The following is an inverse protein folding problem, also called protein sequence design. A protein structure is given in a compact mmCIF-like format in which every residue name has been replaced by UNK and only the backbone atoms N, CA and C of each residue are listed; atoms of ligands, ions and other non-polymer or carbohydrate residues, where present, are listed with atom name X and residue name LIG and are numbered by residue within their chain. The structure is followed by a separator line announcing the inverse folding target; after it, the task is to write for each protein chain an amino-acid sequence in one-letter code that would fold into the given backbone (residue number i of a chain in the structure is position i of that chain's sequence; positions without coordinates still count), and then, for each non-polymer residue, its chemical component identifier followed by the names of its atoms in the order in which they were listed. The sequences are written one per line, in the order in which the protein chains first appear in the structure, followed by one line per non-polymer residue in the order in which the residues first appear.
data_IF_383534526123
#
_entry.id   IF_383534526123
#
_cell.length_a   1.000
_cell.length_b   1.000
_cell.length_c   1.000
_cell.angle_alpha   90.00
_cell.angle_beta   90.00
_cell.angle_gamma   90.00
#
_symmetry.space_group_name_H-M   'P 1'
#
loop_
_entity.id
_entity.type
_entity.pdbx_description
1 polymer ?
#
# COMPACT_ATOMS: atom_id res chain seq x y z
N UNK A 1 -2.31 68.19 -47.27
CA UNK A 1 -1.89 66.56 -47.14
C UNK A 1 -1.67 65.96 -46.06
N UNK A 2 -2.21 65.96 -45.26
CA UNK A 2 -2.43 63.81 -45.14
C UNK A 2 -1.52 63.50 -44.37
N UNK A 3 -1.27 62.81 -43.58
CA UNK A 3 -1.91 61.87 -42.47
C UNK A 3 -0.77 61.16 -41.56
N UNK A 4 -1.26 60.97 -40.29
CA UNK A 4 -0.72 59.68 -39.61
C UNK A 4 0.71 60.09 -39.16
N UNK A 5 1.07 59.90 -38.17
CA UNK A 5 0.66 59.32 -36.70
C UNK A 5 1.54 57.79 -36.20
N UNK A 6 2.15 57.81 -35.66
CA UNK A 6 1.70 56.71 -34.61
C UNK A 6 3.22 56.21 -33.79
N UNK A 7 2.71 56.41 -32.09
CA UNK A 7 3.44 55.34 -31.08
C UNK A 7 4.03 54.31 -31.19
N UNK A 8 5.46 53.74 -31.17
CA UNK A 8 5.62 52.31 -30.62
C UNK A 8 6.62 52.14 -29.21
N UNK A 9 6.13 51.80 -28.05
CA UNK A 9 5.96 50.55 -27.55
C UNK A 9 7.25 49.94 -26.72
N UNK A 10 7.64 49.93 -25.17
CA UNK A 10 7.73 48.73 -24.45
C UNK A 10 8.83 48.06 -24.90
N UNK A 11 10.18 48.17 -24.16
CA UNK A 11 11.06 47.31 -23.89
C UNK A 11 10.23 46.29 -22.44
N UNK A 12 10.03 45.42 -22.73
CA UNK A 12 9.81 44.37 -21.68
C UNK A 12 11.52 43.39 -21.38
N UNK A 13 11.83 42.99 -20.38
CA UNK A 13 13.29 42.24 -20.32
C UNK A 13 12.75 40.87 -20.80
N UNK A 14 13.38 39.95 -21.85
CA UNK A 14 14.13 39.26 -23.03
C UNK A 14 13.34 37.86 -21.83
N UNK A 15 12.09 36.76 -22.44
CA UNK A 15 11.95 35.98 -22.07
C UNK A 15 13.38 35.11 -22.44
N UNK A 16 14.28 34.69 -21.20
CA UNK A 16 14.90 33.34 -21.41
C UNK A 16 14.55 31.86 -22.47
N UNK A 17 14.58 31.73 -22.93
CA UNK A 17 14.61 30.13 -23.84
C UNK A 17 14.65 29.46 -23.41
N UNK A 18 13.49 27.74 -22.83
CA UNK A 18 13.42 26.96 -22.42
C UNK A 18 14.54 25.79 -23.26
N UNK A 19 15.41 25.83 -22.09
CA UNK A 19 16.68 24.39 -22.33
C UNK A 19 15.94 23.26 -22.31
N UNK A 20 15.77 22.14 -23.71
CA UNK A 20 15.18 21.49 -24.05
C UNK A 20 15.23 19.99 -22.98
N UNK A 21 14.28 19.46 -22.87
CA UNK A 21 14.27 18.34 -21.48
C UNK A 21 13.75 18.78 -19.99
N UNK A 22 14.17 20.02 -19.64
CA UNK A 22 13.21 20.45 -18.13
C UNK A 22 11.60 21.07 -18.07
N UNK A 23 10.96 19.83 -17.69
CA UNK A 23 9.56 19.93 -17.63
C UNK A 23 9.01 21.21 -16.26
N UNK A 24 9.03 22.47 -16.79
CA UNK A 24 8.41 22.79 -15.66
C UNK A 24 7.26 22.60 -15.05
N UNK A 25 6.68 22.24 -13.69
CA UNK A 25 5.63 21.65 -13.06
C UNK A 25 5.28 22.83 -12.04
N UNK A 26 3.55 22.60 -11.86
CA UNK A 26 3.52 23.39 -10.22
C UNK A 26 2.84 22.41 -9.34
N UNK A 27 3.24 22.14 -8.31
CA UNK A 27 2.94 21.74 -7.12
C UNK A 27 2.44 22.56 -5.97
N UNK A 28 1.35 22.49 -5.64
CA UNK A 28 0.38 23.21 -4.39
C UNK A 28 0.69 22.57 -3.28
N UNK A 29 1.05 23.79 -2.01
CA UNK A 29 1.53 23.04 -0.70
C UNK A 29 0.91 23.77 0.30
N UNK A 30 0.25 22.96 1.01
CA UNK A 30 -0.18 24.02 2.77
C UNK A 30 0.88 24.39 3.43
N UNK A 31 0.71 24.83 4.89
CA UNK A 31 1.53 25.44 5.88
C UNK A 31 2.49 24.43 5.78
N UNK A 32 3.93 24.99 6.04
CA UNK A 32 4.75 23.61 6.76
C UNK A 32 4.30 23.77 8.24
N UNK A 33 3.99 24.06 8.76
CA UNK A 33 3.99 24.17 10.43
C UNK A 33 3.74 22.48 10.80
N UNK A 34 4.87 22.14 11.68
CA UNK A 34 4.99 20.73 12.20
C UNK A 34 3.70 20.44 12.87
N UNK A 35 3.05 21.11 13.45
CA UNK A 35 2.57 21.34 14.78
C UNK A 35 0.48 21.08 14.64
N UNK A 36 0.29 21.41 13.08
CA UNK A 36 -1.10 21.98 12.48
C UNK A 36 -1.52 21.35 11.20
N UNK A 37 -1.82 19.60 11.28
CA UNK A 37 -2.70 18.67 10.03
C UNK A 37 -3.97 19.44 10.35
N UNK A 38 -4.14 20.26 11.43
CA UNK A 38 -5.76 21.06 11.59
C UNK A 38 -6.04 21.88 11.19
N UNK A 39 -5.04 23.00 10.44
CA UNK A 39 -5.31 24.34 10.03
C UNK A 39 -6.41 24.01 8.96
N UNK A 40 -7.34 24.63 8.41
CA UNK A 40 -8.58 24.92 7.35
C UNK A 40 -8.21 25.09 6.33
N UNK A 41 -6.92 25.88 6.04
CA UNK A 41 -5.59 26.11 4.86
C UNK A 41 -5.28 24.87 4.76
N UNK A 42 -4.42 24.15 5.42
CA UNK A 42 -4.37 23.39 4.77
C UNK A 42 -5.05 21.92 4.22
N UNK A 43 -6.59 22.09 4.45
CA UNK A 43 -7.67 21.31 3.65
C UNK A 43 -8.10 22.22 2.52
N UNK A 44 -8.07 23.34 2.39
CA UNK A 44 -7.86 24.35 1.30
C UNK A 44 -7.34 24.44 0.22
N UNK A 45 -5.83 24.28 0.66
CA UNK A 45 -4.62 23.36 -0.29
C UNK A 45 -5.01 22.52 -1.04
N UNK A 46 -5.65 21.32 0.16
CA UNK A 46 -5.59 19.88 -0.69
C UNK A 46 -7.01 19.98 -1.80
N UNK A 47 -8.17 21.19 -1.36
CA UNK A 47 -9.16 20.83 -2.02
C UNK A 47 -8.69 21.76 -3.42
N UNK A 48 -8.03 22.67 -3.42
CA UNK A 48 -7.97 23.08 -4.63
C UNK A 48 -6.76 22.25 -5.49
N UNK A 49 -5.69 21.36 -4.91
CA UNK A 49 -4.96 20.47 -5.29
C UNK A 49 -5.79 19.74 -6.46
N UNK A 50 -6.94 18.98 -5.68
CA UNK A 50 -7.85 18.38 -6.60
C UNK A 50 -8.45 19.02 -7.42
N UNK A 51 -8.88 19.85 -7.12
CA UNK A 51 -9.62 20.93 -8.89
C UNK A 51 -8.73 20.82 -9.75
N UNK A 52 -6.96 21.42 -9.40
CA UNK A 52 -6.42 21.57 -10.21
C UNK A 52 -6.39 20.39 -10.95
N UNK A 53 -6.16 19.34 -10.53
CA UNK A 53 -5.71 17.83 -10.85
C UNK A 53 -6.94 17.50 -11.75
N UNK A 54 -8.33 17.32 -11.40
CA UNK A 54 -9.04 16.74 -12.06
C UNK A 54 -9.60 18.36 -13.15
N UNK A 55 -9.09 19.41 -13.01
CA UNK A 55 -9.45 20.24 -14.39
C UNK A 55 -7.94 20.08 -15.37
N UNK A 56 -6.82 19.39 -14.95
CA UNK A 56 -5.44 19.44 -15.35
C UNK A 56 -6.29 18.79 -17.64
N UNK A 57 -5.77 19.28 -18.12
CA UNK A 57 -5.53 18.99 -19.93
C UNK A 57 -5.30 17.61 -19.66
N UNK A 58 -6.07 16.37 -20.62
CA UNK A 58 -5.17 15.08 -20.43
C UNK A 58 -3.94 15.42 -21.59
N UNK A 59 -3.56 16.59 -22.52
CA UNK A 59 -2.05 17.18 -22.60
C UNK A 59 -0.84 17.22 -21.58
N UNK A 60 -1.93 17.43 -20.15
CA UNK A 60 -1.03 18.06 -19.06
C UNK A 60 -1.09 16.99 -17.65
N UNK A 61 -1.43 15.29 -18.69
CA UNK A 61 -1.29 14.18 -17.36
C UNK A 61 -0.67 14.31 -16.44
N UNK A 62 0.73 14.77 -16.63
CA UNK A 62 1.47 14.87 -15.77
C UNK A 62 1.84 16.19 -14.58
N UNK A 63 1.35 17.06 -14.99
CA UNK A 63 0.84 18.04 -13.73
C UNK A 63 -0.55 17.64 -13.12
N UNK A 64 -1.18 17.05 -13.61
CA UNK A 64 -2.41 16.66 -13.19
C UNK A 64 -1.96 15.57 -11.58
N UNK A 65 -0.81 14.86 -12.23
CA UNK A 65 -0.37 13.50 -11.14
C UNK A 65 0.38 14.47 -10.19
N UNK A 66 0.76 15.33 -10.58
CA UNK A 66 1.69 16.05 -9.38
C UNK A 66 0.95 17.50 -8.37
N UNK A 67 0.03 17.64 -9.30
CA UNK A 67 -1.46 18.17 -7.76
C UNK A 67 -2.18 16.80 -7.41
N UNK A 68 -1.91 16.23 -7.53
CA UNK A 68 -3.00 14.82 -6.59
C UNK A 68 -1.79 14.99 -5.40
N UNK A 69 -0.25 14.77 -6.08
CA UNK A 69 1.15 14.26 -5.08
C UNK A 69 1.03 15.68 -4.25
N UNK A 70 1.13 16.92 -4.52
CA UNK A 70 0.54 17.63 -3.96
C UNK A 70 -0.40 17.69 -2.77
N UNK A 71 -1.15 17.48 -3.57
CA UNK A 71 -2.62 17.29 -2.39
C UNK A 71 -2.14 16.10 -1.19
N UNK A 72 -1.59 15.34 -1.56
CA UNK A 72 -1.28 14.46 -0.23
C UNK A 72 -0.20 15.44 1.12
N UNK A 73 0.74 16.33 0.34
CA UNK A 73 1.55 17.11 0.90
C UNK A 73 0.97 18.11 1.72
N UNK A 74 -0.14 18.77 1.30
CA UNK A 74 -1.16 19.57 2.25
C UNK A 74 -1.36 18.98 3.21
N UNK A 75 -1.89 17.91 3.51
CA UNK A 75 -2.29 17.10 4.68
C UNK A 75 -1.23 16.56 5.31
N UNK A 76 0.00 15.98 4.59
CA UNK A 76 1.26 15.88 5.62
C UNK A 76 2.25 16.40 5.00
N UNK A 77 2.69 17.82 5.52
CA UNK A 77 3.58 18.90 5.19
C UNK A 77 5.15 18.07 5.34
N UNK A 78 5.03 17.36 6.83
CA UNK A 78 6.02 16.87 7.10
C UNK A 78 6.46 16.26 5.81
N UNK A 79 6.25 15.68 5.05
CA UNK A 79 6.65 14.91 3.55
C UNK A 79 6.71 15.69 2.43
N UNK A 80 6.79 17.10 2.51
CA UNK A 80 6.77 17.97 1.06
C UNK A 80 8.49 17.85 0.75
N UNK A 81 9.21 18.15 1.69
CA UNK A 81 10.76 17.85 1.07
C UNK A 81 11.16 16.97 0.44
N UNK A 82 11.04 15.38 0.93
CA UNK A 82 11.09 14.53 0.14
C UNK A 82 10.25 14.54 -1.52
N UNK A 83 9.15 14.45 -1.38
CA UNK A 83 8.15 14.62 -2.89
C UNK A 83 9.13 15.88 -3.58
N UNK A 84 9.49 16.99 -2.74
CA UNK A 84 10.02 18.03 -4.27
C UNK A 84 10.97 17.30 -4.06
N UNK A 85 11.89 16.62 -3.79
CA UNK A 85 13.10 16.45 -4.19
C UNK A 85 12.62 15.19 -4.99
N UNK A 86 12.05 14.04 -4.85
CA UNK A 86 11.79 12.75 -5.46
C UNK A 86 11.45 13.68 -7.02
N UNK A 87 10.40 14.74 -7.23
CA UNK A 87 10.27 15.27 -8.14
C UNK A 87 11.44 15.93 -9.01
N UNK A 88 12.12 16.27 -8.76
CA UNK A 88 13.58 17.02 -9.02
C UNK A 88 14.10 15.85 -9.60
N UNK A 89 14.51 14.83 -9.05
CA UNK A 89 15.22 13.87 -9.31
C UNK A 89 14.84 13.16 -10.58
N UNK A 90 13.64 13.24 -11.00
CA UNK A 90 12.47 13.13 -12.47
C UNK A 90 12.68 14.08 -13.82
N UNK A 91 13.94 15.16 -13.04
CA UNK A 91 14.03 16.28 -13.96
C UNK A 91 13.09 17.30 -14.15
N UNK A 92 12.05 17.03 -13.13
CA UNK A 92 10.93 18.59 -12.98
C UNK A 92 11.45 19.32 -12.41
N UNK A 93 11.20 20.77 -12.94
CA UNK A 93 11.68 21.93 -12.29
C UNK A 93 10.84 22.36 -11.60
N UNK A 94 9.90 21.93 -10.03
CA UNK A 94 9.15 22.20 -9.09
C UNK A 94 8.57 24.06 -9.00
N UNK A 95 8.10 24.22 -9.55
CA UNK A 95 7.17 26.04 -9.17
C UNK A 95 6.28 25.42 -7.76
N UNK A 96 6.62 26.00 -6.55
CA UNK A 96 5.59 25.82 -5.11
C UNK A 96 4.56 26.81 -5.27
N UNK A 97 3.15 26.64 -5.88
CA UNK A 97 2.13 27.72 -5.26
C UNK A 97 1.45 27.93 -3.79
N UNK A 98 1.53 28.75 -3.56
CA UNK A 98 1.00 28.50 -2.19
C UNK A 98 -0.55 29.31 -2.46
N UNK A 99 -1.46 28.48 -1.15
CA UNK A 99 -2.78 29.69 -1.16
C UNK A 99 -2.52 30.43 -0.63
N UNK A 100 -3.27 31.80 -1.00
CA UNK A 100 -3.50 33.14 -0.46
C UNK A 100 -3.77 32.82 1.29
N UNK A 101 -3.36 34.09 1.56
CA UNK A 101 -3.72 33.93 2.95
C UNK A 101 -4.94 35.23 3.52
N UNK A 102 -5.78 34.57 3.63
CA UNK A 102 -7.27 35.16 3.31
C UNK A 102 -7.32 34.80 4.80
N UNK A 103 -7.79 35.91 5.50
CA UNK A 103 -8.57 35.93 6.85
C UNK A 103 -9.51 35.42 7.46
N UNK A 104 -10.29 35.18 6.10
CA UNK A 104 -11.39 34.34 5.94
C UNK A 104 -11.27 32.52 5.91
N UNK A 105 -10.73 31.85 7.00
CA UNK A 105 -10.12 30.62 6.89
C UNK A 105 -11.91 30.12 7.56
N UNK A 106 -12.51 30.26 6.73
CA UNK A 106 -14.24 29.66 6.66
C UNK A 106 -13.95 28.21 7.05
N UNK A 107 -14.87 27.27 8.12
CA UNK A 107 -14.71 25.99 8.03
C UNK A 107 -15.47 25.34 6.97
N UNK A 108 -14.21 24.88 7.10
CA UNK A 108 -14.01 23.74 5.24
C UNK A 108 -15.31 22.46 5.78
N UNK A 109 -16.47 23.14 4.68
CA UNK A 109 -17.59 22.00 4.49
C UNK A 109 -17.27 20.44 4.28
N UNK A 110 -17.70 19.33 5.40
CA UNK A 110 -16.82 18.21 4.85
C UNK A 110 -15.50 17.85 4.97
N UNK A 111 -14.94 17.90 6.02
CA UNK A 111 -14.01 17.37 5.99
C UNK A 111 -13.41 16.04 5.97
N UNK A 112 -14.40 15.14 6.50
CA UNK A 112 -14.28 13.94 6.54
C UNK A 112 -14.64 13.65 4.82
N UNK A 113 -15.02 14.26 4.11
CA UNK A 113 -14.98 13.78 2.56
C UNK A 113 -13.39 14.16 2.09
N UNK A 114 -13.18 15.15 2.65
CA UNK A 114 -11.43 15.53 1.96
C UNK A 114 -10.63 14.15 3.19
N UNK A 115 -10.81 13.94 4.42
CA UNK A 115 -10.13 12.86 4.67
C UNK A 115 -10.02 11.16 3.59
N UNK A 116 -11.24 11.05 3.36
CA UNK A 116 -11.75 9.76 2.81
C UNK A 116 -10.93 10.03 1.13
N UNK A 117 -10.60 10.93 0.30
CA UNK A 117 -10.43 11.34 -0.65
C UNK A 117 -8.64 11.33 -0.59
N UNK A 118 -8.29 11.71 0.59
CA UNK A 118 -6.86 11.76 1.12
C UNK A 118 -6.40 10.33 1.12
N UNK A 119 -6.99 9.67 2.38
CA UNK A 119 -7.00 8.22 2.13
C UNK A 119 -6.99 7.49 0.95
N UNK A 120 -7.66 7.63 0.25
CA UNK A 120 -7.93 6.92 -1.37
C UNK A 120 -6.55 6.98 -2.05
N UNK A 121 -5.80 8.58 -1.86
CA UNK A 121 -4.92 8.86 -2.98
C UNK A 121 -3.82 8.68 -2.52
N UNK A 122 -3.69 7.95 -1.29
CA UNK A 122 -2.29 7.49 -0.72
C UNK A 122 -2.35 5.95 -1.06
N UNK A 123 -3.69 5.55 -0.66
CA UNK A 123 -4.01 4.16 -0.99
C UNK A 123 -3.06 3.84 -2.46
N UNK A 124 -3.75 4.51 -3.36
CA UNK A 124 -3.34 4.26 -4.80
C UNK A 124 -1.92 4.31 -5.21
N UNK A 125 -0.91 5.03 -4.25
CA UNK A 125 0.07 5.02 -3.94
C UNK A 125 1.01 3.67 -4.18
N UNK A 126 0.16 3.17 -3.55
CA UNK A 126 0.96 1.80 -3.11
C UNK A 126 0.51 0.85 -4.47
N UNK A 127 -0.42 0.74 -4.96
CA UNK A 127 -0.82 -0.01 -5.88
C UNK A 127 0.13 -0.31 -6.90
N UNK A 128 0.09 -1.55 -7.60
CA UNK A 128 0.68 -2.27 -8.36
C UNK A 128 0.39 -1.62 -9.94
N UNK A 129 1.48 -1.19 -10.56
CA UNK A 129 1.52 -0.38 -11.94
C UNK A 129 0.90 -0.87 -12.88
N UNK A 130 1.08 -3.06 -12.39
CA UNK A 130 0.57 -4.17 -13.80
C UNK A 130 -1.11 -4.46 -13.02
N UNK A 131 -1.73 -3.56 -12.16
CA UNK A 131 -2.86 -3.89 -12.22
C UNK A 131 -3.70 -3.19 -13.38
N UNK A 132 -5.13 -4.21 -13.73
CA UNK A 132 -5.80 -3.49 -14.48
C UNK A 132 -6.48 -2.42 -13.54
N UNK A 133 -6.51 -1.09 -14.86
CA UNK A 133 -7.47 -0.14 -14.16
C UNK A 133 -8.68 -0.50 -14.42
N UNK A 134 -9.17 -1.24 -14.87
CA UNK A 134 -11.05 -2.02 -15.05
C UNK A 134 -11.23 -2.64 -13.47
N UNK A 135 -10.15 -3.05 -13.10
CA UNK A 135 -10.23 -4.13 -11.37
C UNK A 135 -9.67 -2.64 -10.68
N UNK A 136 -9.94 -1.53 -10.57
CA UNK A 136 -9.86 -0.59 -9.86
C UNK A 136 -11.21 0.06 -9.33
N UNK A 137 -11.96 0.36 -10.27
CA UNK A 137 -13.65 0.74 -9.56
C UNK A 137 -14.08 -0.63 -9.20
N UNK A 138 -13.79 -1.55 -9.01
CA UNK A 138 -14.51 -3.02 -8.40
C UNK A 138 -13.80 -3.72 -7.41
N UNK A 139 -12.76 -2.78 -7.35
CA UNK A 139 -12.14 -3.17 -5.90
C UNK A 139 -12.41 -3.00 -4.30
N UNK A 140 -12.88 -3.47 -3.39
CA UNK A 140 -13.35 -2.75 -2.54
C UNK A 140 -12.79 -1.94 -1.27
N UNK A 141 -11.18 -2.05 -1.22
CA UNK A 141 -10.72 -1.21 -0.77
C UNK A 141 -11.22 0.59 -1.49
N UNK A 142 -11.59 0.71 -2.57
CA UNK A 142 -11.94 2.01 -2.86
C UNK A 142 -13.20 2.89 -2.11
N UNK A 143 -14.22 1.93 -1.30
CA UNK A 143 -14.77 2.67 -0.58
C UNK A 143 -14.29 2.61 1.18
N UNK A 144 -13.72 1.37 1.15
CA UNK A 144 -13.21 1.51 2.62
C UNK A 144 -12.31 3.13 2.96
N UNK A 145 -11.34 3.56 2.83
CA UNK A 145 -11.33 5.04 3.16
C UNK A 145 -12.26 5.99 3.52
N UNK A 146 -13.58 5.91 2.59
CA UNK A 146 -14.78 6.50 2.96
C UNK A 146 -15.75 6.38 4.52
N UNK A 147 -15.75 5.06 4.82
CA UNK A 147 -16.24 4.01 5.89
C UNK A 147 -15.12 4.61 6.81
N UNK A 148 -13.63 4.65 6.58
CA UNK A 148 -12.65 4.58 7.91
C UNK A 148 -12.73 6.47 8.46
N UNK A 149 -13.37 7.50 7.28
CA UNK A 149 -13.42 8.63 7.51
C UNK A 149 -15.06 9.20 7.81
N UNK A 150 -16.20 8.37 8.46
CA UNK A 150 -17.36 8.64 8.34
C UNK A 150 -17.72 9.24 7.56
N UNK A 151 -17.78 8.90 6.07
CA UNK A 151 -18.34 10.04 5.08
C UNK A 151 -19.11 8.91 4.33
N UNK A 152 -20.24 8.86 4.15
CA UNK A 152 -21.15 8.07 3.52
C UNK A 152 -21.56 8.70 2.13
N UNK A 153 -21.20 8.44 0.76
CA UNK A 153 -21.01 8.88 0.13
C UNK A 153 -22.47 8.88 -1.10
N UNK A 154 -23.49 8.18 0.07
CA UNK A 154 -25.03 8.40 -0.71
C UNK A 154 -25.16 7.26 -1.78
N UNK A 155 -24.42 6.51 -2.03
CA UNK A 155 -23.71 5.41 -3.09
C UNK A 155 -23.29 6.28 -4.02
N UNK A 156 -22.83 7.41 -3.86
CA UNK A 156 -22.36 7.83 -5.13
C UNK A 156 -20.51 7.99 -4.94
N UNK A 157 -20.09 6.46 -4.07
CA UNK A 157 -18.81 6.99 -3.81
C UNK A 157 -17.40 6.42 -4.80
N UNK A 158 -17.96 5.38 -5.45
CA UNK A 158 -17.01 4.82 -6.54
C UNK A 158 -17.86 6.31 -7.86
N UNK A 159 -18.75 6.65 -8.04
CA UNK A 159 -18.57 7.95 -8.81
C UNK A 159 -17.95 9.43 -8.31
N UNK A 160 -17.71 9.40 -7.12
CA UNK A 160 -16.84 11.12 -6.42
C UNK A 160 -15.66 10.57 -6.76
N UNK A 161 -14.99 9.10 -6.55
CA UNK A 161 -13.91 8.93 -6.55
C UNK A 161 -13.49 8.67 -7.99
N UNK A 162 -14.24 8.25 -8.99
CA UNK A 162 -14.14 8.24 -10.35
C UNK A 162 -14.50 10.01 -11.15
N UNK A 163 -14.88 10.85 -10.63
CA UNK A 163 -15.05 11.93 -11.27
C UNK A 163 -13.70 12.54 -10.25
N UNK A 164 -12.65 12.14 -9.18
CA UNK A 164 -11.32 12.66 -9.04
C UNK A 164 -10.57 12.92 -10.71
N UNK A 165 -10.64 11.83 -11.36
CA UNK A 165 -10.22 11.36 -12.72
C UNK A 165 -10.66 11.60 -13.88
N UNK A 166 -11.06 12.91 -14.13
CA UNK A 166 -11.60 13.00 -15.11
C UNK A 166 -11.11 12.15 -17.08
N UNK A 167 -9.98 11.59 -16.56
CA UNK A 167 -9.87 10.59 -17.64
C UNK A 167 -8.51 9.60 -16.66
N UNK A 168 -8.52 8.39 -17.55
CA UNK A 168 -7.79 7.37 -17.03
C UNK A 168 -6.61 6.98 -17.35
N UNK A 169 -5.96 8.28 -18.36
CA UNK A 169 -4.42 8.57 -18.32
C UNK A 169 -3.77 10.00 -17.06
N UNK A 170 -4.87 10.10 -16.36
CA UNK A 170 -4.54 10.76 -15.32
C UNK A 170 -4.26 9.96 -14.00
N UNK A 171 -4.55 8.53 -14.13
CA UNK A 171 -4.39 7.55 -12.60
C UNK A 171 -3.12 7.10 -13.23
N UNK A 172 -2.87 6.37 -14.66
CA UNK A 172 -1.95 6.17 -15.11
C UNK A 172 -0.39 7.05 -14.74
N UNK A 173 -0.54 8.33 -14.80
CA UNK A 173 0.35 9.10 -14.89
C UNK A 173 0.51 9.02 -12.98
N UNK A 174 -0.28 9.25 -12.39
CA UNK A 174 -0.64 9.39 -10.93
C UNK A 174 0.73 8.22 -10.68
N UNK A 175 0.46 7.24 -10.83
CA UNK A 175 0.67 5.64 -10.28
C UNK A 175 2.98 6.06 -11.05
N UNK A 176 2.83 6.47 -12.20
CA UNK A 176 4.12 6.46 -12.90
C UNK A 176 5.17 7.39 -11.79
N UNK A 177 3.97 8.48 -11.45
CA UNK A 177 5.21 9.97 -10.54
C UNK A 177 5.21 8.81 -9.17
N UNK A 178 4.92 8.37 -8.71
CA UNK A 178 4.42 7.87 -7.50
C UNK A 178 5.35 6.49 -7.38
N UNK A 179 6.09 5.94 -8.03
CA UNK A 179 6.70 4.98 -7.60
C UNK A 179 8.29 5.09 -7.71
N UNK A 180 8.25 6.60 -6.71
CA UNK A 180 9.64 7.26 -6.00
C UNK A 180 9.92 6.48 -4.80
N UNK A 181 10.65 5.72 -4.71
CA UNK A 181 10.82 4.78 -3.03
C UNK A 181 10.59 6.08 -1.60
N UNK A 182 11.89 7.03 -2.34
CA UNK A 182 11.53 7.76 -1.27
C UNK A 182 10.35 8.57 -0.72
N UNK A 183 9.73 8.52 -1.67
CA UNK A 183 8.11 9.34 -1.63
C UNK A 183 7.07 8.41 -0.69
N UNK A 184 7.19 7.09 -0.99
CA UNK A 184 6.30 5.95 -0.39
C UNK A 184 6.73 5.91 0.65
N UNK A 185 7.90 5.55 1.16
CA UNK A 185 9.16 6.00 2.71
C UNK A 185 8.01 6.68 3.16
N UNK A 186 8.78 8.12 3.14
CA UNK A 186 8.32 9.30 3.47
C UNK A 186 6.59 9.50 3.55
N UNK A 187 5.90 9.19 2.53
CA UNK A 187 4.46 9.07 3.15
C UNK A 187 3.98 8.53 3.90
N UNK A 188 4.31 7.27 3.98
CA UNK A 188 3.72 5.67 4.72
C UNK A 188 4.55 6.38 6.33
N UNK A 189 5.27 6.65 6.54
CA UNK A 189 6.62 7.26 7.88
C UNK A 189 5.26 8.51 8.68
N UNK A 190 5.04 9.60 7.49
CA UNK A 190 3.77 10.32 7.85
C UNK A 190 2.75 10.00 8.20
N UNK A 191 1.91 9.17 7.26
CA UNK A 191 0.39 9.18 8.05
C UNK A 191 1.08 7.68 9.06
N UNK A 192 1.90 7.12 9.34
CA UNK A 192 1.95 6.23 10.51
C UNK A 192 2.12 7.28 12.07
N UNK A 193 2.73 8.60 12.01
CA UNK A 193 2.78 9.24 13.05
C UNK A 193 1.41 9.74 13.33
N UNK A 194 0.40 9.87 12.44
CA UNK A 194 -0.84 10.47 12.47
C UNK A 194 -1.90 9.13 13.13
N UNK A 195 -1.78 7.78 12.97
CA UNK A 195 -2.75 7.21 13.57
C UNK A 195 -2.90 7.12 14.99
N UNK A 196 -2.21 7.74 16.03
CA UNK A 196 -2.49 8.06 17.24
C UNK A 196 -3.21 9.17 17.25
N UNK A 197 -3.91 9.96 16.50
CA UNK A 197 -4.54 10.92 16.37
C UNK A 197 -6.21 10.42 16.27
N UNK A 198 -6.80 11.25 17.32
CA UNK A 198 -8.24 10.98 17.16
C UNK A 198 -8.96 11.73 16.30
N UNK A 199 -10.00 10.91 15.33
CA UNK A 199 -10.79 11.64 14.34
C UNK A 199 -10.66 11.18 13.19
N UNK A 200 -11.53 11.96 12.42
CA UNK A 200 -11.71 11.06 11.16
C UNK A 200 -10.01 10.96 9.91
N UNK A 201 -9.33 12.01 10.36
CA UNK A 201 -8.30 11.86 9.76
C UNK A 201 -7.16 10.83 10.52
N UNK A 202 -7.14 10.63 11.57
CA UNK A 202 -6.04 9.56 12.44
C UNK A 202 -6.96 7.93 12.13
N UNK A 203 -8.32 8.24 12.05
CA UNK A 203 -9.14 7.14 11.78
C UNK A 203 -8.81 6.53 10.07
N UNK A 204 -8.66 7.77 9.19
CA UNK A 204 -8.34 6.99 7.83
C UNK A 204 -6.44 6.79 7.83
N UNK A 205 -5.67 7.24 8.43
CA UNK A 205 -4.41 6.98 8.46
C UNK A 205 -4.44 5.60 8.90
N UNK A 206 -4.98 5.29 10.36
CA UNK A 206 -4.96 4.25 10.99
C UNK A 206 -5.36 2.92 9.61
N UNK A 207 -6.29 3.19 8.89
CA UNK A 207 -6.85 2.35 8.12
C UNK A 207 -5.91 2.20 7.02
N UNK A 208 -5.25 3.04 6.47
CA UNK A 208 -4.75 2.64 5.57
C UNK A 208 -3.41 2.24 5.87
N UNK A 209 -2.70 2.17 6.90
CA UNK A 209 -1.74 1.40 8.12
C UNK A 209 -2.02 0.07 7.54
N UNK A 210 -2.97 -0.08 8.21
CA UNK A 210 -3.52 -1.34 8.43
C UNK A 210 -3.38 -2.57 7.34
N UNK A 211 -4.12 -1.76 6.04
CA UNK A 211 -4.24 -2.13 4.85
C UNK A 211 -3.07 -2.49 3.73
N UNK A 212 -1.88 -1.96 4.38
CA UNK A 212 -1.04 -1.80 3.65
C UNK A 212 0.16 -2.75 4.78
N UNK A 213 -0.03 -2.97 6.41
CA UNK A 213 0.40 -3.78 6.92
C UNK A 213 0.60 -5.15 6.36
N UNK A 214 1.54 -5.86 5.97
CA UNK A 214 1.49 -7.12 5.54
C UNK A 214 1.06 -7.91 4.03
N UNK A 215 0.25 -6.53 3.76
CA UNK A 215 0.22 -6.97 2.03
C UNK A 215 1.45 -7.47 1.27
N UNK A 216 0.39 -8.19 0.66
CA UNK A 216 1.63 -9.91 -0.09
C UNK A 216 2.14 -10.41 0.71
N UNK A 217 2.11 -10.69 1.92
CA UNK A 217 3.07 -11.69 2.83
C UNK A 217 1.99 -12.58 3.92
N UNK A 218 0.74 -12.37 3.16
CA UNK A 218 -0.36 -13.24 4.24
C UNK A 218 0.24 -14.99 4.29
N UNK A 219 0.93 -15.93 3.56
CA UNK A 219 1.30 -16.93 3.64
C UNK A 219 2.22 -16.94 4.76
N UNK A 220 3.38 -15.96 4.30
CA UNK A 220 4.66 -15.67 5.51
C UNK A 220 3.95 -15.65 6.74
N UNK A 221 2.94 -14.60 7.15
CA UNK A 221 2.73 -14.64 7.95
C UNK A 221 1.40 -15.53 8.70
N UNK A 222 0.85 -16.14 7.58
CA UNK A 222 0.24 -17.71 8.72
C UNK A 222 1.31 -18.35 8.92
N UNK A 223 2.11 -18.87 8.47
CA UNK A 223 3.30 -19.89 8.91
C UNK A 223 4.30 -19.20 9.83
N UNK A 224 4.12 -18.07 10.09
CA UNK A 224 5.01 -17.43 11.29
C UNK A 224 4.24 -17.37 12.51
N UNK A 225 2.58 -17.26 12.45
CA UNK A 225 2.13 -16.86 13.60
C UNK A 225 1.74 -18.40 13.82
N UNK A 226 1.46 -19.64 13.11
CA UNK A 226 0.63 -20.68 13.58
C UNK A 226 2.22 -21.74 13.57
N UNK A 227 3.00 -21.90 13.17
CA UNK A 227 3.93 -22.86 13.16
C UNK A 227 5.47 -21.92 14.03
N UNK A 228 5.69 -20.86 13.45
CA UNK A 228 7.00 -20.22 14.34
C UNK A 228 6.97 -19.79 15.85
N UNK A 229 5.61 -19.00 16.16
CA UNK A 229 5.25 -18.58 17.55
C UNK A 229 4.80 -19.57 18.19
N UNK A 230 4.72 -20.73 17.44
CA UNK A 230 4.12 -22.07 18.49
C UNK A 230 4.88 -23.25 18.28
N UNK A 231 6.08 -23.33 18.17
CA UNK A 231 7.45 -23.80 18.08
C UNK A 231 7.02 -25.30 17.98
N UNK A 232 6.02 -25.39 16.92
CA UNK A 232 5.41 -26.28 16.05
C UNK A 232 6.50 -27.12 16.00
N UNK A 233 6.64 -29.01 16.33
CA UNK A 233 7.06 -29.84 15.86
C UNK A 233 7.26 -29.68 14.36
N UNK A 234 6.39 -29.41 13.04
CA UNK A 234 6.49 -29.42 12.05
C UNK A 234 7.96 -28.98 11.24
N UNK A 235 8.38 -27.60 12.32
CA UNK A 235 9.37 -26.99 11.97
C UNK A 235 11.15 -28.20 11.92
N UNK A 236 10.73 -29.36 12.64
CA UNK A 236 11.62 -30.12 12.68
C UNK A 236 11.70 -31.16 11.59
N UNK A 237 10.76 -31.43 11.02
CA UNK A 237 10.76 -32.52 10.05
C UNK A 237 11.51 -32.30 8.66
N UNK A 238 12.41 -33.51 8.74
CA UNK A 238 13.59 -33.36 8.09
C UNK A 238 13.14 -33.39 6.50
N UNK A 239 11.49 -34.13 5.90
CA UNK A 239 11.19 -33.75 4.50
C UNK A 239 10.71 -32.19 4.04
N UNK A 240 10.49 -31.54 5.16
CA UNK A 240 10.74 -29.81 4.91
C UNK A 240 11.86 -28.71 5.39
N UNK A 241 13.55 -29.52 5.32
CA UNK A 241 14.38 -28.93 5.56
C UNK A 241 14.66 -27.32 4.63
N UNK A 242 14.24 -27.89 3.63
CA UNK A 242 14.60 -27.33 2.47
C UNK A 242 13.39 -25.61 2.44
N UNK A 243 12.23 -25.78 2.84
CA UNK A 243 11.32 -24.95 3.31
C UNK A 243 11.17 -24.39 4.20
N UNK A 244 11.58 -24.98 5.89
CA UNK A 244 12.20 -24.57 6.80
C UNK A 244 13.28 -23.34 6.77
N UNK A 245 14.61 -24.15 5.78
CA UNK A 245 15.87 -22.98 5.58
C UNK A 245 15.10 -21.68 4.54
N UNK A 246 14.67 -21.96 3.44
CA UNK A 246 13.80 -20.40 3.18
C UNK A 246 13.10 -19.57 4.14
N UNK A 247 12.25 -20.20 4.95
CA UNK A 247 11.41 -19.90 5.82
C UNK A 247 12.44 -19.01 6.66
N UNK A 248 13.72 -19.83 7.44
CA UNK A 248 14.58 -18.81 8.31
C UNK A 248 15.27 -17.76 7.54
N UNK A 249 15.82 -17.35 6.13
CA UNK A 249 16.22 -16.50 5.78
C UNK A 249 15.06 -15.80 5.48
N UNK A 250 13.55 -15.80 4.90
CA UNK A 250 12.78 -14.82 5.24
C UNK A 250 12.67 -14.27 6.00
N UNK A 251 12.68 -15.16 7.48
CA UNK A 251 12.29 -14.16 9.02
C UNK A 251 13.82 -13.27 9.08
N UNK A 252 14.68 -13.40 9.27
CA UNK A 252 15.87 -12.79 8.97
C UNK A 252 15.95 -11.07 7.92
N UNK A 253 15.59 -11.77 6.80
CA UNK A 253 15.16 -11.09 6.24
C UNK A 253 14.24 -9.72 6.23
N UNK A 254 12.80 -10.04 6.57
CA UNK A 254 12.23 -9.10 7.60
C UNK A 254 12.09 -9.12 8.70
N UNK A 255 12.87 -9.41 9.47
CA UNK A 255 13.35 -8.60 10.97
C UNK A 255 14.10 -8.08 10.79
N UNK A 256 15.61 -7.73 9.62
CA UNK A 256 16.47 -7.22 9.58
C UNK A 256 16.04 -5.46 8.82
N UNK A 257 14.70 -5.25 8.52
CA UNK A 257 13.98 -4.61 7.86
C UNK A 257 13.71 -3.38 8.95
N UNK A 258 13.84 -2.19 8.73
CA UNK A 258 13.55 -1.04 9.20
C UNK A 258 12.18 -1.09 9.60
N UNK A 259 11.08 -1.21 8.78
CA UNK A 259 9.54 -1.54 8.95
C UNK A 259 8.91 -2.92 8.30
N UNK A 260 8.96 -4.03 9.29
CA UNK A 260 9.16 -5.17 9.03
C UNK A 260 7.48 -5.38 8.01
N UNK A 261 6.48 -4.98 9.06
CA UNK A 261 5.07 -5.07 8.44
C UNK A 261 4.85 -4.57 7.13
N UNK A 262 5.94 -3.62 6.74
CA UNK A 262 5.81 -3.45 4.85
C UNK A 262 6.72 -3.74 4.04
N UNK A 263 7.34 -4.83 4.47
CA UNK A 263 8.63 -5.07 3.98
C UNK A 263 8.20 -5.58 2.12
N UNK A 264 7.08 -5.81 1.45
CA UNK A 264 7.02 -6.20 0.93
C UNK A 264 6.61 -5.18 -0.36
N UNK A 265 6.48 -3.42 0.43
CA UNK A 265 6.08 -2.59 -0.27
C UNK A 265 7.30 -1.77 -0.02
N UNK A 266 8.27 -1.29 1.05
CA UNK A 266 9.31 -0.73 0.86
C UNK A 266 10.76 -1.26 1.16
N UNK A 267 10.86 -2.66 1.55
CA UNK A 267 12.15 -3.17 1.11
C UNK A 267 12.57 -3.52 0.02
N UNK A 268 13.81 -3.86 0.00
CA UNK A 268 14.77 -4.15 -1.25
C UNK A 268 13.91 -4.95 -2.27
N UNK A 269 13.75 -4.84 -3.26
CA UNK A 269 12.63 -5.05 -4.48
C UNK A 269 13.43 -6.57 -4.93
N UNK A 270 14.86 -6.78 -4.68
CA UNK A 270 15.51 -7.62 -4.83
C UNK A 270 15.29 -9.01 -3.88
N UNK A 271 15.02 -8.94 -2.82
CA UNK A 271 14.45 -9.57 -1.60
C UNK A 271 12.94 -9.95 -1.58
N UNK A 272 12.08 -9.25 -2.06
CA UNK A 272 10.87 -9.28 -2.60
C UNK A 272 10.43 -11.09 -2.45
N UNK A 273 11.01 -11.75 -3.00
CA UNK A 273 11.05 -13.29 -3.78
C UNK A 273 11.30 -13.97 -2.76
N UNK A 274 11.98 -13.54 -1.37
CA UNK A 274 12.15 -14.50 0.36
C UNK A 274 10.80 -14.99 0.76
N UNK A 275 9.69 -14.18 0.36
CA UNK A 275 8.79 -13.93 1.25
C UNK A 275 6.94 -14.62 0.31
N UNK A 276 7.62 -14.82 -0.98
CA UNK A 276 6.55 -15.86 -1.66
C UNK A 276 6.39 -16.99 -1.27
N UNK A 277 4.53 -17.20 -2.18
CA UNK A 277 4.18 -18.54 -1.25
C UNK A 277 5.31 -19.68 -2.31
N UNK A 278 5.56 -19.39 -3.01
CA UNK A 278 7.03 -20.38 -3.64
C UNK A 278 8.10 -21.09 -2.76
N UNK A 279 8.35 -20.15 -2.03
CA UNK A 279 9.64 -20.21 -1.24
C UNK A 279 9.29 -21.64 -0.13
N UNK A 280 8.04 -21.39 -0.11
CA UNK A 280 7.36 -22.27 1.43
C UNK A 280 6.16 -22.54 1.40
N UNK A 281 5.39 -23.13 -0.14
CA UNK A 281 4.04 -24.08 -0.36
C UNK A 281 3.45 -24.67 0.37
N UNK A 282 4.43 -26.28 1.35
CA UNK A 282 3.90 -26.67 2.06
C UNK A 282 3.45 -26.39 3.30
N UNK A 283 4.67 -25.46 4.11
CA UNK A 283 4.48 -25.07 5.29
C UNK A 283 2.85 -23.96 5.26
N UNK A 284 2.81 -22.83 3.95
CA UNK A 284 1.98 -22.14 3.89
C UNK A 284 0.51 -23.14 4.13
N UNK A 285 0.33 -24.57 3.35
CA UNK A 285 -0.46 -24.97 3.23
C UNK A 285 -0.93 -25.65 4.35
N UNK A 286 -0.13 -25.97 5.16
CA UNK A 286 -0.15 -26.26 6.64
C UNK A 286 -0.88 -25.74 7.45
N UNK A 287 0.23 -24.71 7.83
CA UNK A 287 -0.74 -23.01 8.48
C UNK A 287 -1.79 -23.19 8.42
N UNK A 288 -2.38 -22.55 7.01
CA UNK A 288 -3.88 -22.57 6.68
C UNK A 288 -4.93 -23.52 7.04
N UNK A 289 -4.42 -24.66 6.71
CA UNK A 289 -5.30 -25.70 7.35
C UNK A 289 -5.19 -25.67 8.83
N UNK A 290 -4.34 -25.69 9.66
CA UNK A 290 -4.03 -25.64 11.19
C UNK A 290 -5.34 -24.22 11.30
N UNK A 291 -5.71 -22.95 10.83
CA UNK A 291 -5.68 -22.03 11.04
C UNK A 291 -7.63 -22.22 11.03
N UNK A 292 -7.69 -22.94 9.37
CA UNK A 292 -9.19 -23.36 8.95
C UNK A 292 -9.92 -24.22 10.13
N UNK A 293 -9.03 -25.15 10.78
CA UNK A 293 -9.43 -26.40 11.79
C UNK A 293 -9.42 -26.08 12.59
N UNK A 294 -9.21 -24.82 13.31
CA UNK A 294 -9.32 -24.09 14.70
C UNK A 294 -10.46 -24.04 15.53
N UNK A 295 -10.96 -25.18 15.54
CA UNK A 295 -12.02 -25.45 16.42
C UNK A 295 -13.05 -26.76 16.08
N UNK A 296 -12.41 -27.57 14.99
CA UNK A 296 -12.75 -28.94 14.50
C UNK A 296 -11.83 -29.96 15.38
N UNK A 297 -12.19 -30.49 15.72
CA UNK A 297 -11.78 -32.21 16.10
C UNK A 297 -12.40 -33.23 15.24
N UNK A 298 -11.95 -33.02 14.26
CA UNK A 298 -13.25 -33.70 12.96
C UNK A 298 -11.94 -34.83 12.35
N UNK A 299 -11.13 -35.71 13.46
CA UNK A 299 -10.35 -36.86 12.87
C UNK A 299 -11.21 -37.51 11.88
N UNK A 300 -10.99 -37.86 10.76
CA UNK A 300 -11.05 -38.90 9.44
C UNK A 300 -10.98 -40.23 10.06
N UNK A 301 -11.61 -41.27 9.78
CA UNK A 301 -11.97 -42.52 9.93
C UNK A 301 -10.75 -43.38 9.88
N UNK A 302 -10.38 -43.59 10.64
CA UNK A 302 -9.01 -45.06 10.45
C UNK A 302 -8.97 -45.94 9.28
N UNK A 303 -8.18 -45.51 8.35
CA UNK A 303 -7.99 -46.33 6.69
C UNK A 303 -7.69 -45.66 5.70
N UNK A 304 -8.13 -44.37 5.76
CA UNK A 304 -7.65 -43.12 4.70
C UNK A 304 -5.97 -43.07 4.40
N UNK A 305 -5.33 -43.00 3.81
CA UNK A 305 -4.00 -41.87 3.90
C UNK A 305 -4.11 -40.82 3.57
N UNK A 306 -3.64 -40.48 4.87
CA UNK A 306 -3.56 -38.93 5.00
C UNK A 306 -2.90 -38.83 3.96
N UNK A 307 -3.30 -37.14 3.69
CA UNK A 307 -2.41 -35.97 2.58
C UNK A 307 -0.95 -35.86 3.25
N UNK A 308 -0.02 -35.46 2.61
CA UNK A 308 1.10 -34.89 3.11
C UNK A 308 0.67 -34.14 4.00
N UNK A 309 -0.06 -32.95 3.69
CA UNK A 309 -0.49 -31.85 5.10
C UNK A 309 -1.46 -32.48 6.06
N UNK A 310 -2.21 -33.26 5.64
CA UNK A 310 -2.80 -33.83 6.97
C UNK A 310 -2.01 -34.37 8.03
N UNK A 311 -0.67 -35.13 7.40
CA UNK A 311 0.02 -35.88 8.44
C UNK A 311 0.74 -34.60 8.89
N UNK A 312 1.42 -33.45 8.82
CA UNK A 312 1.86 -32.28 8.94
C UNK A 312 0.90 -31.42 9.98
N UNK A 313 -0.53 -31.51 9.53
CA UNK A 313 -1.39 -30.89 10.96
C UNK A 313 -1.74 -31.33 11.82
N UNK A 314 -1.35 -33.22 11.98
CA UNK A 314 -1.36 -33.82 12.89
C UNK A 314 -0.76 -33.95 13.84
N UNK A 315 0.65 -33.20 13.09
CA UNK A 315 1.99 -33.35 13.57
C UNK A 315 2.33 -31.70 14.70
N UNK A 316 1.77 -31.01 14.09
CA UNK A 316 1.34 -29.83 14.97
C UNK A 316 0.33 -30.14 15.86
N UNK A 317 -0.60 -30.80 15.86
CA UNK A 317 -1.33 -30.56 17.38
C UNK A 317 -0.91 -32.01 18.15
N UNK A 318 0.27 -32.45 17.85
CA UNK A 318 0.62 -33.60 18.52
C UNK A 318 -0.42 -34.73 19.04
N UNK A 319 -1.40 -34.96 17.33
CA UNK A 319 -2.24 -36.20 17.36
C UNK A 319 -1.30 -37.83 17.01
N UNK A 320 -0.16 -37.52 17.21
CA UNK A 320 0.45 -38.74 17.21
C UNK A 320 0.68 -39.39 18.79
N UNK A 321 0.32 -39.24 19.83
CA UNK A 321 0.48 -40.07 20.71
C UNK A 321 -0.52 -41.53 20.59
N UNK A 322 -1.83 -41.35 19.49
CA UNK A 322 -3.22 -42.34 19.26
C UNK A 322 -2.28 -42.59 18.08
N UNK A 323 -2.18 -41.78 16.55
CA UNK A 323 -1.72 -42.66 15.73
C UNK A 323 -0.81 -42.97 14.90
N UNK A 324 0.54 -42.99 15.97
CA UNK A 324 1.91 -43.88 15.86
C UNK A 324 1.56 -45.13 16.01
N UNK A 325 0.84 -45.57 17.31
CA UNK A 325 0.31 -46.92 17.48
C UNK A 325 -0.46 -47.82 16.42
N UNK A 326 -0.95 -46.69 15.79
CA UNK A 326 -1.83 -47.50 14.65
C UNK A 326 -0.60 -47.66 13.18
N UNK A 327 0.37 -46.60 13.07
CA UNK A 327 0.49 -46.72 11.91
C UNK A 327 2.06 -47.34 11.87
N UNK A 328 2.93 -47.32 13.13
CA UNK A 328 4.09 -48.06 13.41
C UNK A 328 3.68 -49.73 13.35
N UNK A 329 2.73 -50.05 14.05
CA UNK A 329 1.89 -51.55 13.41
C UNK A 329 1.69 -52.03 12.32
N UNK A 330 1.07 -51.33 11.66
CA UNK A 330 1.02 -51.37 10.30
C UNK A 330 2.28 -51.29 9.55
N UNK A 331 3.03 -50.54 9.46
CA UNK A 331 4.41 -50.38 8.95
C UNK A 331 5.60 -51.96 9.39
N UNK A 332 5.11 -52.41 10.55
CA UNK A 332 5.93 -53.77 11.23
C UNK A 332 5.21 -54.94 10.44
N UNK A 333 4.24 -54.98 10.16
CA UNK A 333 3.24 -55.80 9.88
C UNK A 333 3.49 -56.33 8.09
N UNK A 334 3.58 -55.04 7.24
CA UNK A 334 3.80 -55.03 5.79
C UNK A 334 5.20 -55.81 5.60
N UNK A 335 6.62 -55.49 6.49
CA UNK A 335 7.61 -55.85 6.71
C UNK A 335 7.58 -57.29 6.86
N UNK A 336 7.08 -57.54 7.68
CA UNK A 336 6.71 -59.21 7.97
C UNK A 336 6.39 -59.93 6.97
N UNK A 337 5.13 -59.15 6.30
CA UNK A 337 4.59 -59.81 5.04
C UNK A 337 5.18 -60.08 4.23
N UNK A 338 6.74 -59.45 3.70
CA UNK A 338 7.45 -59.36 2.39
C UNK A 338 8.68 -60.30 3.07
N UNK A 339 8.89 -60.17 4.21
CA UNK A 339 9.99 -61.66 4.67
C UNK A 339 9.61 -63.03 4.34
N UNK A 340 8.54 -63.06 4.49
CA UNK A 340 7.68 -64.58 4.33
C UNK A 340 6.97 -65.21 3.16
N UNK A 341 7.25 -64.32 1.80
CA UNK A 341 6.85 -64.75 0.92
C UNK A 341 7.52 -65.16 -0.42
#
# INVERSE_FOLDING_TARGET
MSNCGDKNTSVLPSVKTPIPGIKDVDIILGELSASAVSTNRNYAAFKLSLERGKNADVAQVGQAAIYYIGGICCLLPEVADDVLEGLRQKGGRVRVVRVPESDDVSIIPNQNKLNALFGWLVTMLYKNTNEDISSMVTDPDIKAPFDAAGYDPRGEGEDEVLSLFSHPKHVLCYWGNAQLGRIKESVLKGILNHTKYKGSFGDVCSYVVKTLSWKHMTGFCNVYKTLVLSDSPVLGFHGLAHEVENLHRAVKAVSGSEMPRFFRILGDGSKYHMVEKSMFPTLIAVSEQIMRTAGEVNFRPAGSRLSEVDYHVAMHRNQFADAVKAHVMQFVNDRRQSDEG
#
